data_IF_634832653933
#
_entry.id   IF_634832653933
#
_cell.length_a   1.000
_cell.length_b   1.000
_cell.length_c   1.000
_cell.angle_alpha   90.00
_cell.angle_beta   90.00
_cell.angle_gamma   90.00
#
_symmetry.space_group_name_H-M   'P 1'
#
loop_
_entity.id
_entity.type
_entity.pdbx_description
1 polymer ?
#
# COMPACT_ATOMS: atom_id res chain seq x y z
N UNK A 1 1.26 9.44 -17.31
CA UNK A 1 2.40 9.09 -17.28
C UNK A 1 2.43 7.65 -18.12
N UNK A 2 2.56 8.13 -19.42
CA UNK A 2 2.85 6.58 -20.19
C UNK A 2 3.51 6.03 -20.18
N UNK A 3 3.90 4.82 -19.82
CA UNK A 3 5.08 3.88 -19.53
C UNK A 3 5.25 2.79 -20.92
N UNK A 4 6.58 3.26 -21.75
CA UNK A 4 6.86 2.72 -22.79
C UNK A 4 8.00 2.09 -22.40
N UNK A 5 7.29 0.45 -22.38
CA UNK A 5 8.63 -0.97 -22.61
C UNK A 5 9.87 -0.56 -22.40
N UNK A 6 9.92 -1.37 -20.58
CA UNK A 6 11.63 -2.38 -20.96
C UNK A 6 10.91 -3.25 -19.63
N UNK A 7 11.09 -4.85 -20.05
CA UNK A 7 11.24 -6.24 -18.26
C UNK A 7 12.06 -5.40 -17.54
N UNK A 8 10.95 -4.80 -16.47
CA UNK A 8 11.59 -4.63 -14.90
C UNK A 8 11.44 -5.87 -14.48
N UNK A 9 12.89 -6.47 -13.98
CA UNK A 9 13.68 -7.26 -13.59
C UNK A 9 14.23 -6.65 -12.23
N UNK A 10 13.35 -6.21 -11.42
CA UNK A 10 14.18 -6.16 -10.39
C UNK A 10 14.77 -7.51 -9.28
N UNK A 11 15.62 -7.22 -8.53
CA UNK A 11 16.42 -7.63 -7.41
C UNK A 11 16.64 -7.14 -6.20
N UNK A 12 16.36 -7.61 -4.99
CA UNK A 12 16.91 -7.46 -3.26
C UNK A 12 17.40 -8.62 -3.32
N UNK A 13 19.16 -7.31 -2.81
CA UNK A 13 20.23 -8.25 -2.35
C UNK A 13 20.44 -8.36 -1.32
N UNK A 14 20.49 -9.34 -0.66
CA UNK A 14 21.30 -9.44 0.71
C UNK A 14 22.57 -10.28 0.51
N UNK A 15 23.80 -9.42 1.03
CA UNK A 15 24.93 -9.60 0.99
C UNK A 15 25.83 -9.34 1.85
N UNK A 16 26.51 -10.80 2.26
CA UNK A 16 27.63 -10.28 3.78
C UNK A 16 29.12 -10.38 3.16
N UNK A 17 29.77 -9.53 3.66
CA UNK A 17 31.62 -9.56 2.86
C UNK A 17 32.06 -8.58 4.00
N UNK A 18 32.59 -9.30 4.52
CA UNK A 18 33.68 -9.51 5.81
C UNK A 18 32.64 -9.54 6.79
N UNK A 19 32.80 -8.20 7.52
CA UNK A 19 32.39 -7.86 8.86
C UNK A 19 31.15 -7.07 8.85
N UNK A 20 30.45 -6.79 7.24
CA UNK A 20 29.39 -5.73 6.77
C UNK A 20 28.61 -6.29 5.74
N UNK A 21 27.23 -6.20 6.26
CA UNK A 21 25.76 -6.87 5.95
C UNK A 21 25.27 -5.83 5.01
N UNK A 22 24.98 -6.01 3.73
CA UNK A 22 24.57 -4.78 2.64
C UNK A 22 23.03 -5.53 2.31
N UNK A 23 22.11 -4.84 2.25
CA UNK A 23 20.95 -4.25 1.37
C UNK A 23 20.82 -3.59 0.54
N UNK A 24 20.60 -4.21 -0.81
CA UNK A 24 20.23 -3.58 -1.83
C UNK A 24 19.41 -3.68 -2.76
N UNK A 25 18.36 -2.90 -3.10
CA UNK A 25 17.40 -3.35 -4.39
C UNK A 25 17.77 -2.74 -6.02
N UNK A 26 17.96 -3.34 -6.54
CA UNK A 26 18.24 -2.72 -8.36
C UNK A 26 17.06 -3.41 -8.83
N UNK A 27 16.73 -1.89 -9.25
CA UNK A 27 15.49 -2.01 -9.87
C UNK A 27 15.20 -2.34 -11.45
N UNK A 28 16.54 -2.57 -12.34
CA UNK A 28 16.87 -2.68 -13.08
C UNK A 28 18.32 -3.89 -13.47
N UNK A 29 17.68 -4.86 -13.60
CA UNK A 29 18.63 -5.91 -13.40
C UNK A 29 19.98 -5.28 -14.93
N UNK A 30 19.27 -5.21 -15.92
CA UNK A 30 19.95 -4.37 -17.14
C UNK A 30 20.85 -3.70 -16.74
N UNK A 31 20.96 -2.57 -16.17
CA UNK A 31 22.08 -2.01 -15.71
C UNK A 31 22.37 -2.16 -13.93
N UNK A 32 23.35 -2.87 -13.60
CA UNK A 32 23.52 -3.23 -12.22
C UNK A 32 24.43 -1.93 -11.49
N UNK A 33 24.75 -0.90 -12.20
CA UNK A 33 25.47 0.58 -10.77
C UNK A 33 23.87 1.16 -10.85
N UNK A 34 22.45 0.78 -11.03
CA UNK A 34 21.59 2.12 -10.82
C UNK A 34 20.98 1.26 -9.82
N UNK A 35 21.18 1.16 -8.27
CA UNK A 35 20.63 1.46 -6.77
C UNK A 35 19.47 1.85 -6.68
N UNK A 36 18.78 1.72 -5.81
CA UNK A 36 17.26 2.42 -5.61
C UNK A 36 18.09 2.94 -4.02
N UNK A 37 17.73 4.23 -4.62
CA UNK A 37 18.39 5.19 -3.32
C UNK A 37 17.37 4.80 -1.89
N UNK A 38 16.25 4.47 -1.92
CA UNK A 38 15.25 4.25 -0.67
C UNK A 38 15.13 2.52 -0.33
N UNK A 39 16.18 2.00 -0.40
CA UNK A 39 16.38 0.47 0.04
C UNK A 39 17.58 0.11 0.00
N UNK A 40 18.88 1.07 -0.08
CA UNK A 40 20.05 1.15 0.59
C UNK A 40 20.53 0.88 2.01
N UNK A 41 20.79 -0.11 2.21
CA UNK A 41 21.17 -0.19 3.79
C UNK A 41 22.42 -1.15 3.85
N UNK A 42 23.04 -0.44 5.31
CA UNK A 42 24.58 -1.46 5.37
C UNK A 42 24.89 -1.54 7.16
N UNK A 43 24.77 -2.13 7.75
CA UNK A 43 25.35 -3.06 8.93
C UNK A 43 26.11 -3.88 9.34
N UNK A 44 26.68 -3.95 10.49
CA UNK A 44 27.62 -5.01 10.66
C UNK A 44 27.31 -5.68 10.89
N UNK A 45 28.44 -6.56 10.18
CA UNK A 45 28.39 -8.32 10.30
C UNK A 45 27.64 -9.19 11.72
N UNK A 46 27.97 -8.30 12.60
CA UNK A 46 27.38 -9.04 13.92
C UNK A 46 26.13 -8.81 14.41
N UNK A 47 25.63 -7.37 13.68
CA UNK A 47 24.10 -6.38 14.39
C UNK A 47 22.90 -8.18 14.24
N UNK A 48 21.61 -7.89 14.76
CA UNK A 48 20.46 -8.66 14.19
C UNK A 48 20.15 -8.08 12.76
N UNK A 49 19.73 -9.01 11.95
CA UNK A 49 19.35 -8.61 10.24
C UNK A 49 17.97 -7.55 10.38
N UNK A 50 17.23 -7.47 11.50
CA UNK A 50 16.65 -6.34 11.38
C UNK A 50 17.18 -5.13 11.60
N UNK A 51 18.06 -4.52 12.24
CA UNK A 51 18.46 -3.44 12.16
C UNK A 51 19.14 -2.72 10.61
N UNK A 52 18.79 -3.57 9.96
CA UNK A 52 18.69 -2.85 8.53
C UNK A 52 17.54 -1.93 8.19
N UNK A 53 16.54 -2.34 9.04
CA UNK A 53 15.34 -1.92 8.98
C UNK A 53 14.57 -1.19 9.90
N UNK A 54 15.22 -0.69 10.69
CA UNK A 54 15.58 0.32 11.70
C UNK A 54 15.12 2.01 11.56
N UNK A 55 16.42 1.81 10.49
CA UNK A 55 16.84 3.12 10.42
C UNK A 55 16.45 3.76 8.83
N UNK A 56 15.57 2.75 8.35
CA UNK A 56 14.96 3.26 7.15
C UNK A 56 13.94 3.90 7.17
N UNK A 57 13.33 5.17 6.36
CA UNK A 57 12.30 5.76 6.46
C UNK A 57 11.49 4.58 5.77
N UNK A 58 10.24 4.49 7.20
CA UNK A 58 9.23 3.47 7.37
C UNK A 58 8.01 4.19 6.60
N UNK A 59 7.67 4.69 5.28
CA UNK A 59 6.80 5.07 4.66
C UNK A 59 5.89 3.88 4.74
N UNK A 60 5.22 2.80 5.02
CA UNK A 60 4.50 1.90 4.79
C UNK A 60 3.71 2.06 6.58
N UNK A 61 4.51 2.17 7.58
CA UNK A 61 3.52 2.09 8.85
C UNK A 61 3.26 3.44 9.47
N UNK A 62 2.10 3.76 10.17
CA UNK A 62 1.32 5.06 10.71
C UNK A 62 2.25 4.87 12.64
N UNK A 63 2.45 6.52 13.04
CA UNK A 63 2.54 6.05 14.60
C UNK A 63 1.26 6.02 14.70
N UNK A 64 0.67 5.39 15.99
CA UNK A 64 -0.48 5.88 16.94
C UNK A 64 -0.28 5.73 18.09
N UNK A 65 -0.51 7.15 18.58
CA UNK A 65 -0.27 7.54 19.86
C UNK A 65 -1.33 7.50 20.92
N UNK A 66 -1.89 8.52 21.74
CA UNK A 66 -3.13 8.23 22.30
C UNK A 66 -4.27 9.50 21.81
N UNK A 67 -3.73 10.32 20.89
CA UNK A 67 -4.92 11.43 20.86
C UNK A 67 -4.72 10.93 19.58
N UNK A 68 -4.01 10.38 18.35
CA UNK A 68 -5.03 9.42 17.38
C UNK A 68 -5.59 8.53 17.33
N UNK A 69 -5.35 7.80 18.38
CA UNK A 69 -6.58 6.63 19.22
C UNK A 69 -8.21 7.50 19.32
N UNK A 70 -7.74 8.19 20.04
CA UNK A 70 -9.01 9.07 20.60
C UNK A 70 -9.70 9.17 19.59
N UNK A 71 -9.13 10.32 18.47
CA UNK A 71 -9.62 10.71 16.88
C UNK A 71 -10.02 10.11 16.22
N UNK A 72 -9.27 8.16 16.06
CA UNK A 72 -9.88 7.31 15.86
C UNK A 72 -11.49 6.97 16.42
N UNK A 73 -11.56 6.68 18.08
CA UNK A 73 -12.34 6.23 18.89
C UNK A 73 -13.48 7.45 18.42
N UNK A 74 -13.35 8.82 18.27
CA UNK A 74 -14.66 9.66 17.73
C UNK A 74 -15.04 9.01 16.25
N UNK A 75 -14.50 9.08 15.34
CA UNK A 75 -14.56 8.50 14.33
C UNK A 75 -15.05 7.31 14.04
N UNK A 76 -15.05 6.62 15.21
CA UNK A 76 -15.52 5.35 15.05
C UNK A 76 -17.32 5.58 15.66
N UNK A 77 -17.56 6.48 16.84
CA UNK A 77 -18.59 6.59 17.70
C UNK A 77 -19.95 7.73 16.84
N UNK A 78 -18.90 8.60 16.02
CA UNK A 78 -19.73 9.41 15.20
C UNK A 78 -19.99 8.49 13.80
N UNK A 79 -19.88 7.64 13.42
CA UNK A 79 -19.92 6.71 12.28
C UNK A 79 -19.59 7.73 11.13
N UNK A 80 -18.57 8.03 11.24
CA UNK A 80 -17.90 8.97 10.17
C UNK A 80 -17.52 7.79 9.14
N UNK A 81 -18.23 8.28 7.73
CA UNK A 81 -17.33 7.29 6.87
C UNK A 81 -16.58 8.08 5.75
N UNK A 82 -17.34 9.42 5.16
CA UNK A 82 -16.58 10.12 4.32
C UNK A 82 -15.57 11.48 5.40
N UNK A 83 -15.15 11.63 3.94
CA UNK A 83 -13.87 12.60 4.25
C UNK A 83 -13.46 13.69 2.84
N UNK A 84 -13.52 14.63 3.19
CA UNK A 84 -13.50 16.07 2.02
C UNK A 84 -11.93 16.38 2.57
N UNK A 85 -10.79 16.14 1.29
CA UNK A 85 -10.01 16.96 0.87
C UNK A 85 -10.13 18.15 0.44
N UNK A 86 -9.49 19.13 0.99
CA UNK A 86 -9.61 20.43 0.29
C UNK A 86 -8.09 21.39 0.18
N UNK A 87 -7.93 21.57 -1.49
CA UNK A 87 -6.83 22.87 -1.59
C UNK A 87 -6.89 24.10 -1.21
N UNK A 88 -6.73 24.05 0.08
CA UNK A 88 -6.75 25.60 0.64
C UNK A 88 -5.90 26.68 -0.43
N UNK A 89 -4.61 26.19 -1.00
CA UNK A 89 -3.91 27.21 -1.65
C UNK A 89 -4.84 28.06 -2.88
N UNK A 90 -4.19 29.44 -2.98
CA UNK A 90 -4.69 30.29 -3.92
C UNK A 90 -4.20 29.87 -5.45
N UNK A 91 -4.93 30.13 -6.47
CA UNK A 91 -4.50 29.59 -8.20
C UNK A 91 -5.04 28.11 -8.35
N UNK A 92 -5.10 27.84 -9.44
CA UNK A 92 -5.32 26.74 -9.87
C UNK A 92 -3.93 25.55 -9.83
N UNK A 93 -3.56 24.78 -8.95
CA UNK A 93 -2.90 23.33 -8.87
C UNK A 93 -3.13 22.15 -9.32
N UNK A 94 -4.18 22.00 -10.03
CA UNK A 94 -4.75 20.55 -10.22
C UNK A 94 -3.63 19.59 -9.54
N UNK A 95 -2.79 19.79 -10.66
CA UNK A 95 -1.99 18.35 -11.16
C UNK A 95 -1.24 18.12 -9.67
N UNK A 96 -0.37 19.39 -9.05
CA UNK A 96 0.17 18.69 -7.68
C UNK A 96 -1.09 18.42 -6.74
N UNK A 97 -1.75 19.56 -6.72
CA UNK A 97 -2.99 18.89 -5.54
C UNK A 97 -3.42 17.20 -5.74
N UNK A 98 -3.54 16.73 -6.90
CA UNK A 98 -4.08 15.52 -7.09
C UNK A 98 -2.61 14.38 -6.91
N UNK A 99 -1.82 14.92 -7.44
CA UNK A 99 -0.21 14.18 -6.61
C UNK A 99 0.11 13.76 -5.37
N UNK A 100 0.07 15.55 -4.81
CA UNK A 100 0.05 15.05 -3.26
C UNK A 100 -0.81 14.26 -2.41
N UNK A 101 -2.65 14.72 -3.19
CA UNK A 101 -3.50 13.90 -2.36
C UNK A 101 -2.91 12.14 -2.62
N UNK A 102 -2.81 11.86 -3.84
CA UNK A 102 -2.45 10.35 -4.30
C UNK A 102 -1.56 9.99 -3.74
N UNK A 103 -0.41 10.45 -3.74
CA UNK A 103 0.74 9.34 -3.37
C UNK A 103 0.92 10.02 -1.37
N UNK A 104 0.59 10.93 -0.79
CA UNK A 104 0.56 11.46 0.80
C UNK A 104 -0.86 11.32 1.70
N UNK A 105 -1.90 12.20 0.91
CA UNK A 105 -2.81 12.38 1.86
C UNK A 105 -3.76 11.58 1.73
N UNK A 106 -4.21 10.84 0.71
CA UNK A 106 -4.67 9.58 0.96
C UNK A 106 -4.54 8.36 1.48
N UNK A 107 -3.28 8.45 1.22
CA UNK A 107 -2.60 6.93 1.89
C UNK A 107 -2.27 7.02 3.22
N UNK A 108 -2.51 8.22 3.89
CA UNK A 108 -1.45 8.58 5.33
C UNK A 108 -3.54 8.27 5.72
N UNK A 109 -4.28 8.97 5.56
CA UNK A 109 -5.42 9.01 6.00
C UNK A 109 -6.38 7.14 6.04
N UNK A 110 -5.77 6.38 4.78
CA UNK A 110 -6.34 5.25 4.69
C UNK A 110 -5.24 4.15 5.52
N UNK A 111 -3.92 4.17 6.25
CA UNK A 111 -3.46 3.92 7.30
C UNK A 111 -3.72 3.94 8.22
N UNK A 112 -4.19 5.18 8.34
CA UNK A 112 -4.86 5.59 10.28
C UNK A 112 -6.24 4.99 10.28
N UNK A 113 -7.28 5.06 9.25
CA UNK A 113 -8.09 4.10 9.33
C UNK A 113 -7.89 2.53 9.29
N UNK A 114 -6.99 2.11 8.65
CA UNK A 114 -6.65 1.02 8.89
C UNK A 114 -6.30 0.02 10.03
N UNK A 115 -6.07 1.27 11.03
CA UNK A 115 -5.68 0.46 12.21
C UNK A 115 -6.84 -0.21 13.39
N UNK A 116 -6.29 -1.42 13.50
CA UNK A 116 -7.19 -2.62 14.23
C UNK A 116 -8.59 -2.52 12.91
N UNK A 117 -8.64 -2.33 11.95
CA UNK A 117 -9.52 -3.01 10.69
C UNK A 117 -8.30 -4.17 10.29
N UNK A 118 -9.75 -5.18 9.74
CA UNK A 118 -9.24 -6.30 8.66
C UNK A 118 -8.97 -5.74 7.51
N UNK A 119 -9.28 -4.75 6.92
CA UNK A 119 -9.64 -4.20 5.68
C UNK A 119 -10.31 -2.93 5.29
N UNK A 120 -9.97 -2.11 4.26
CA UNK A 120 -11.06 -1.13 3.84
C UNK A 120 -11.73 -1.42 2.97
N UNK A 121 -13.32 -0.60 2.68
CA UNK A 121 -13.56 -0.15 1.19
C UNK A 121 -13.64 1.07 1.08
N UNK A 122 -13.20 1.24 0.11
CA UNK A 122 -12.61 2.79 -0.40
C UNK A 122 -13.48 3.38 -1.75
N UNK A 123 -14.16 4.26 -1.51
CA UNK A 123 -14.23 5.37 -2.74
C UNK A 123 -13.89 6.31 -3.14
N UNK A 124 -13.69 6.71 -3.82
CA UNK A 124 -12.52 8.31 -4.43
C UNK A 124 -13.47 8.63 -5.19
N UNK A 125 -13.24 9.87 -5.49
CA UNK A 125 -14.15 11.24 -6.37
C UNK A 125 -13.61 12.30 -6.13
N UNK A 126 -13.70 13.13 -7.47
CA UNK A 126 -13.33 14.48 -7.53
C UNK A 126 -14.07 15.27 -7.80
N UNK A 127 -14.42 16.12 -7.89
CA UNK A 127 -15.20 17.42 -8.08
C UNK A 127 -14.49 18.41 -8.65
N UNK A 128 -14.77 18.56 -10.04
CA UNK A 128 -14.44 18.73 -11.26
C UNK A 128 -14.72 19.83 -12.14
N UNK A 129 -14.22 21.01 -12.22
CA UNK A 129 -15.02 22.43 -12.64
C UNK A 129 -13.86 22.49 -14.01
N UNK A 130 -15.04 21.87 -15.30
CA UNK A 130 -14.06 21.91 -17.33
C UNK A 130 -14.89 23.63 -17.51
N UNK A 131 -14.65 24.34 -18.20
CA UNK A 131 -15.49 25.24 -19.23
C UNK A 131 -16.77 25.50 -18.41
N UNK A 132 -16.53 26.31 -17.00
CA UNK A 132 -17.34 26.70 -16.33
C UNK A 132 -18.31 25.81 -15.96
N UNK A 133 -18.26 24.35 -16.65
CA UNK A 133 -19.39 23.46 -15.66
C UNK A 133 -18.32 22.63 -14.79
N UNK A 134 -19.41 21.98 -13.60
CA UNK A 134 -19.03 21.48 -12.51
C UNK A 134 -19.70 19.86 -12.75
N UNK A 135 -18.61 19.01 -12.82
CA UNK A 135 -18.76 17.67 -12.20
C UNK A 135 -18.44 16.80 -11.09
N UNK A 136 -18.73 15.87 -10.92
CA UNK A 136 -18.54 14.89 -9.00
C UNK A 136 -18.06 13.82 -10.25
N UNK A 137 -16.59 13.15 -10.18
CA UNK A 137 -16.30 11.83 -10.77
C UNK A 137 -16.19 10.91 -10.05
N UNK A 138 -16.73 9.82 -9.34
CA UNK A 138 -16.52 8.84 -8.34
C UNK A 138 -15.99 7.23 -8.61
N UNK A 139 -15.69 6.86 -8.24
CA UNK A 139 -15.11 5.15 -8.45
C UNK A 139 -15.71 4.36 -7.97
N UNK A 140 -15.10 3.21 -8.30
CA UNK A 140 -16.34 2.07 -7.63
C UNK A 140 -15.49 1.84 -6.61
N UNK A 141 -16.40 1.25 -5.27
CA UNK A 141 -15.70 0.87 -4.16
C UNK A 141 -14.67 -0.41 -4.57
N UNK A 142 -13.53 0.22 -4.07
CA UNK A 142 -12.39 -1.34 -4.06
C UNK A 142 -12.19 -1.50 -2.71
N UNK A 143 -11.85 -2.86 -2.54
CA UNK A 143 -11.38 -3.51 -0.95
C UNK A 143 -9.97 -3.36 -0.93
N UNK A 144 -9.38 -2.91 0.22
CA UNK A 144 -8.04 -2.95 0.68
C UNK A 144 -7.77 -4.03 1.90
N UNK A 145 -7.51 -5.11 1.43
CA UNK A 145 -7.53 -6.05 2.73
C UNK A 145 -6.13 -6.19 3.15
N UNK A 146 -5.15 -5.49 2.94
CA UNK A 146 -3.99 -5.24 3.54
C UNK A 146 -3.23 -4.20 3.46
N UNK A 147 -2.39 -3.53 4.63
CA UNK A 147 -2.44 -2.38 4.63
C UNK A 147 -0.85 -2.20 4.03
N UNK A 148 -0.05 -2.76 3.35
CA UNK A 148 0.85 -2.52 2.58
C UNK A 148 0.50 -2.82 1.07
N UNK A 149 -1.23 -2.63 0.26
CA UNK A 149 -1.78 -2.80 -0.50
C UNK A 149 -2.18 -1.12 -0.69
N UNK A 150 -2.16 -0.37 0.40
CA UNK A 150 -2.86 0.79 0.24
C UNK A 150 -2.30 1.65 -0.97
N UNK A 151 -0.64 2.31 -0.87
CA UNK A 151 -0.16 3.04 -2.02
C UNK A 151 -1.11 2.54 -3.39
N UNK A 152 -0.69 1.08 -3.72
CA UNK A 152 -0.90 0.56 -5.60
C UNK A 152 -2.60 0.94 -5.34
N UNK A 153 -3.10 0.27 -4.36
CA UNK A 153 -4.57 0.75 -5.13
C UNK A 153 -5.12 2.06 -4.78
N UNK A 154 -4.59 3.31 -3.78
CA UNK A 154 -4.60 4.47 -4.49
C UNK A 154 -3.96 5.03 -5.72
N UNK A 155 -2.93 4.69 -5.80
CA UNK A 155 -2.46 5.22 -7.57
C UNK A 155 -3.33 4.67 -8.52
N UNK A 156 -3.63 3.25 -8.29
CA UNK A 156 -4.51 3.10 -9.39
C UNK A 156 -5.84 3.39 -9.90
N UNK A 157 -6.46 3.72 -8.42
CA UNK A 157 -8.06 4.71 -8.26
C UNK A 157 -8.05 6.07 -8.70
N UNK A 158 -6.49 6.69 -8.44
CA UNK A 158 -6.37 7.87 -8.85
C UNK A 158 -6.09 7.97 -10.72
N UNK A 159 -5.12 7.00 -10.94
CA UNK A 159 -4.97 6.85 -12.51
C UNK A 159 -6.00 6.54 -13.35
N UNK A 160 -7.14 5.57 -12.79
CA UNK A 160 -8.20 5.31 -13.46
C UNK A 160 -9.37 6.82 -13.42
N UNK A 161 -9.32 7.42 -12.59
CA UNK A 161 -10.53 8.73 -12.25
C UNK A 161 -10.01 9.52 -13.47
N UNK A 162 -8.59 9.97 -12.88
CA UNK A 162 -7.46 11.42 -14.03
C UNK A 162 -7.93 10.56 -15.56
N UNK A 163 -7.79 9.32 -15.74
CA UNK A 163 -8.00 8.86 -17.22
C UNK A 163 -9.50 9.12 -18.07
N UNK A 164 -10.44 8.53 -16.71
CA UNK A 164 -11.66 8.95 -17.13
C UNK A 164 -11.95 10.44 -17.14
N UNK A 165 -11.88 11.50 -16.48
CA UNK A 165 -11.75 12.88 -16.94
C UNK A 165 -11.13 13.07 -17.73
N UNK A 166 -10.09 12.99 -18.00
CA UNK A 166 -8.92 13.70 -19.63
C UNK A 166 -9.85 13.24 -20.51
N UNK A 167 -10.58 11.91 -20.22
CA UNK A 167 -11.25 11.46 -21.65
C UNK A 167 -12.12 11.94 -22.58
N UNK A 168 -13.33 12.22 -21.00
CA UNK A 168 -14.48 12.74 -21.03
C UNK A 168 -14.03 14.84 -21.52
N UNK A 169 -13.81 15.02 -21.09
CA UNK A 169 -13.30 16.20 -21.23
C UNK A 169 -12.06 16.70 -22.67
N UNK A 170 -11.75 15.92 -23.20
CA UNK A 170 -11.44 16.11 -24.32
C UNK A 170 -12.45 15.44 -25.69
N UNK A 171 -13.40 14.63 -25.28
CA UNK A 171 -14.45 14.55 -25.86
C UNK A 171 -15.85 15.56 -26.19
N UNK A 172 -15.54 15.79 -24.94
CA UNK A 172 -17.60 16.94 -24.60
C UNK A 172 -16.72 18.09 -24.40
N UNK A 173 -15.71 18.77 -24.53
CA UNK A 173 -15.25 20.41 -24.72
C UNK A 173 -13.70 20.03 -25.40
N UNK A 174 -13.44 19.17 -25.73
CA UNK A 174 -12.25 19.30 -26.87
C UNK A 174 -11.25 20.47 -25.91
N UNK A 175 -11.07 19.79 -24.54
CA UNK A 175 -9.54 20.35 -23.51
C UNK A 175 -9.38 19.22 -23.10
N UNK A 176 -7.88 19.65 -22.57
CA UNK A 176 -6.31 18.72 -21.85
C UNK A 176 -7.07 19.25 -20.57
N UNK A 177 -6.53 18.32 -19.80
CA UNK A 177 -5.98 17.88 -18.39
C UNK A 177 -5.66 19.34 -17.67
N UNK A 178 -5.08 20.31 -18.47
CA UNK A 178 -4.36 21.47 -18.03
C UNK A 178 -5.55 22.61 -17.66
N UNK A 179 -6.79 22.12 -18.52
CA UNK A 179 -7.68 22.89 -18.83
C UNK A 179 -9.16 22.63 -17.21
N UNK A 180 -8.55 21.41 -16.60
CA UNK A 180 -9.21 20.80 -15.84
C UNK A 180 -8.67 21.84 -14.05
N UNK A 181 -9.90 21.73 -13.52
CA UNK A 181 -9.79 22.67 -12.29
C UNK A 181 -10.55 21.62 -10.73
N UNK A 182 -9.52 21.08 -10.09
CA UNK A 182 -9.72 20.24 -9.36
C UNK A 182 -9.07 20.60 -8.29
N UNK A 183 -10.08 21.09 -7.06
CA UNK A 183 -9.42 21.80 -5.55
C UNK A 183 -10.29 20.72 -4.37
N UNK A 184 -11.11 20.21 -4.37
CA UNK A 184 -11.59 19.26 -3.65
C UNK A 184 -12.10 17.52 -4.19
N UNK A 185 -11.65 16.96 -2.97
CA UNK A 185 -12.00 15.56 -3.27
C UNK A 185 -12.55 14.97 -2.29
N UNK A 186 -13.58 13.66 -2.61
CA UNK A 186 -13.87 13.22 -1.37
C UNK A 186 -14.15 11.68 -1.47
N UNK A 187 -13.20 11.33 -0.22
CA UNK A 187 -12.91 9.42 0.20
C UNK A 187 -14.10 9.33 0.94
N UNK A 188 -14.69 8.24 0.57
CA UNK A 188 -15.46 7.29 1.26
C UNK A 188 -14.84 5.84 1.92
N UNK A 189 -14.62 5.55 3.25
CA UNK A 189 -14.07 4.33 3.99
C UNK A 189 -14.89 3.98 4.79
N UNK A 190 -15.02 2.43 4.45
CA UNK A 190 -15.66 1.50 5.21
C UNK A 190 -14.63 0.70 5.98
N UNK A 191 -14.43 0.71 7.26
CA UNK A 191 -13.97 0.66 8.12
C UNK A 191 -14.00 -1.64 8.14
N UNK A 192 -13.53 -2.03 7.77
CA UNK A 192 -13.85 -3.95 7.75
C UNK A 192 -13.77 -4.68 9.03
N UNK A 193 -14.02 -5.65 10.05
CA UNK A 193 -13.59 -5.84 11.59
C UNK A 193 -13.66 -7.10 11.64
N UNK A 194 -14.65 -7.82 10.60
CA UNK A 194 -14.66 -9.33 11.03
C UNK A 194 -13.76 -10.00 9.62
N UNK A 195 -12.26 -10.88 10.13
CA UNK A 195 -11.99 -11.73 9.11
C UNK A 195 -10.25 -11.64 10.20
N UNK A 196 -9.89 -12.50 9.73
CA UNK A 196 -8.09 -12.75 9.17
C UNK A 196 -7.70 -11.63 8.33
N UNK A 197 -6.61 -11.23 8.94
CA UNK A 197 -6.25 -10.37 8.01
C UNK A 197 -5.12 -10.87 6.75
N UNK A 198 -5.91 -10.61 5.60
CA UNK A 198 -5.32 -11.13 4.48
C UNK A 198 -3.44 -11.18 4.36
N UNK A 199 -2.63 -12.04 3.56
CA UNK A 199 -1.49 -11.19 2.99
C UNK A 199 -1.71 -10.47 1.99
N UNK A 200 -0.57 -9.45 1.61
CA UNK A 200 -0.50 -8.33 0.89
C UNK A 200 -1.32 -8.88 -0.53
N UNK A 201 -1.69 -8.18 -1.40
CA UNK A 201 -2.08 -8.77 -2.93
C UNK A 201 -0.89 -9.50 -3.75
N UNK A 202 0.29 -8.31 -3.65
CA UNK A 202 1.29 -9.48 -4.59
C UNK A 202 2.11 -9.81 -4.23
N UNK A 203 1.95 -10.36 -2.47
CA UNK A 203 1.80 -12.18 -2.46
C UNK A 203 0.83 -13.04 -2.49
N UNK A 204 -0.11 -12.49 -2.75
CA UNK A 204 -1.30 -13.23 -3.35
C UNK A 204 -1.70 -14.06 -4.48
N UNK A 205 -1.00 -12.74 -5.62
CA UNK A 205 -1.16 -13.01 -7.07
C UNK A 205 -0.10 -13.74 -7.42
N UNK A 206 1.53 -13.90 -6.63
CA UNK A 206 2.81 -14.81 -6.85
C UNK A 206 2.94 -15.80 -6.58
N UNK A 207 2.09 -16.33 -5.19
CA UNK A 207 1.99 -17.59 -4.34
C UNK A 207 0.91 -18.17 -5.29
N UNK A 208 0.97 -18.90 -6.07
CA UNK A 208 0.10 -19.99 -7.23
C UNK A 208 0.44 -21.47 -6.32
N UNK A 209 -1.52 -21.99 -5.92
CA UNK A 209 -1.17 -22.43 -5.08
C UNK A 209 -0.52 -24.16 -5.73
N UNK A 210 0.21 -24.16 -7.21
CA UNK A 210 0.66 -25.31 -7.73
C UNK A 210 2.25 -25.90 -7.23
N UNK A 211 2.45 -24.58 -6.18
CA UNK A 211 3.63 -24.80 -5.37
C UNK A 211 3.44 -25.52 -4.21
N UNK A 212 2.29 -25.25 -3.56
CA UNK A 212 2.51 -26.29 -1.82
C UNK A 212 3.00 -27.42 -2.40
N UNK A 213 4.73 -27.72 -1.36
CA UNK A 213 5.06 -28.94 -1.31
C UNK A 213 4.08 -29.96 -0.71
N UNK A 214 4.57 -31.71 -1.07
CA UNK A 214 4.06 -32.65 -0.78
C UNK A 214 3.95 -32.71 0.62
N UNK A 215 3.56 -32.76 1.50
CA UNK A 215 3.10 -32.72 2.81
C UNK A 215 4.45 -33.35 3.69
N UNK A 216 5.45 -32.60 3.66
CA UNK A 216 6.57 -32.48 4.98
C UNK A 216 6.20 -31.46 5.83
N UNK A 217 5.12 -32.20 6.63
CA UNK A 217 5.11 -31.65 8.01
C UNK A 217 6.18 -31.47 8.89
N UNK A 218 7.02 -30.13 8.76
CA UNK A 218 7.99 -30.01 9.92
C UNK A 218 6.85 -29.38 10.92
N UNK A 219 6.48 -30.06 11.86
CA UNK A 219 6.10 -29.82 13.14
C UNK A 219 6.49 -28.88 14.22
N UNK A 220 6.55 -27.55 13.83
CA UNK A 220 6.98 -26.40 14.42
C UNK A 220 6.10 -25.91 15.14
N UNK A 221 6.48 -26.15 16.53
CA UNK A 221 5.80 -25.66 17.98
C UNK A 221 5.23 -23.90 17.30
N UNK A 222 4.20 -23.57 17.01
CA UNK A 222 3.96 -22.21 16.49
C UNK A 222 3.56 -21.41 18.00
N UNK A 223 3.69 -21.84 19.31
CA UNK A 223 3.02 -21.53 20.42
C UNK A 223 4.15 -21.00 21.30
N UNK A 224 5.24 -21.80 20.92
CA UNK A 224 6.89 -21.39 21.43
C UNK A 224 7.41 -20.46 20.29
N UNK A 225 7.17 -20.52 19.13
CA UNK A 225 7.71 -19.45 18.06
C UNK A 225 7.32 -17.99 18.31
N UNK A 226 6.01 -18.21 18.39
CA UNK A 226 5.44 -16.84 18.98
C UNK A 226 6.00 -16.00 20.05
N UNK A 227 5.81 -17.03 21.32
CA UNK A 227 6.38 -16.39 22.73
C UNK A 227 7.98 -16.02 22.17
N UNK A 228 8.76 -17.36 21.64
CA UNK A 228 10.25 -16.63 21.62
C UNK A 228 10.44 -15.39 20.40
N UNK A 229 9.87 -15.00 19.41
CA UNK A 229 9.24 -14.13 19.18
C UNK A 229 9.13 -12.66 19.87
N UNK A 230 8.07 -12.47 20.47
CA UNK A 230 7.54 -11.21 21.26
C UNK A 230 8.59 -11.24 22.77
N UNK A 231 9.31 -12.42 23.16
CA UNK A 231 10.11 -12.42 24.08
C UNK A 231 11.60 -11.81 23.77
N UNK A 232 12.31 -11.78 21.85
CA UNK A 232 13.12 -11.43 21.45
C UNK A 232 13.20 -10.08 21.29
N UNK A 233 11.69 -9.20 20.56
CA UNK A 233 11.31 -8.26 20.16
C UNK A 233 11.11 -7.60 20.75
N UNK A 234 10.91 -7.52 22.29
CA UNK A 234 10.44 -6.85 23.65
C UNK A 234 12.09 -6.47 24.30
N UNK A 235 13.02 -6.88 24.58
CA UNK A 235 13.75 -6.80 25.25
C UNK A 235 15.23 -6.70 24.42
N UNK A 236 15.05 -5.80 23.50
CA UNK A 236 16.27 -5.55 22.31
C UNK A 236 17.72 -6.70 23.06
N UNK A 237 17.07 -7.51 21.88
CA UNK A 237 17.59 -9.03 21.37
C UNK A 237 18.20 -9.60 22.75
N UNK A 238 17.43 -10.76 23.37
CA UNK A 238 17.74 -11.95 23.64
C UNK A 238 18.39 -13.56 22.65
N UNK A 239 18.68 -14.08 23.68
CA UNK A 239 19.17 -15.07 22.06
C UNK A 239 17.82 -15.84 21.59
N UNK A 240 17.38 -15.54 20.11
CA UNK A 240 16.40 -16.32 19.69
C UNK A 240 17.03 -17.95 20.08
N UNK A 241 16.03 -19.21 20.88
CA UNK A 241 15.88 -19.91 20.79
C UNK A 241 17.08 -20.81 19.58
N UNK A 242 18.26 -21.43 19.51
CA UNK A 242 18.74 -22.76 18.46
C UNK A 242 18.56 -23.58 18.52
N UNK A 243 17.02 -23.99 19.69
CA UNK A 243 16.46 -25.74 19.04
C UNK A 243 15.09 -25.07 17.91
N UNK A 244 14.83 -23.82 17.37
CA UNK A 244 13.80 -23.61 16.60
C UNK A 244 15.02 -22.92 15.23
N UNK A 245 15.13 -24.14 14.89
CA UNK A 245 15.84 -23.70 13.33
C UNK A 245 14.55 -23.87 12.33
N UNK A 246 14.39 -22.32 12.48
CA UNK A 246 13.34 -21.39 11.60
C UNK A 246 13.81 -19.97 10.67
N UNK A 247 13.49 -19.65 9.71
CA UNK A 247 13.61 -18.69 8.80
C UNK A 247 12.34 -17.72 9.50
N UNK A 248 12.64 -16.55 9.75
CA UNK A 248 11.79 -15.43 9.87
C UNK A 248 12.10 -13.83 8.85
N UNK A 249 11.13 -13.76 8.25
CA UNK A 249 10.73 -12.46 7.09
C UNK A 249 10.03 -11.86 7.48
N UNK A 250 10.32 -10.65 7.12
CA UNK A 250 8.82 -9.36 7.01
C UNK A 250 8.70 -9.02 5.73
N UNK A 251 7.55 -8.46 5.33
CA UNK A 251 7.31 -8.22 4.12
C UNK A 251 7.35 -6.67 4.09
N UNK A 252 7.85 -5.73 3.48
CA UNK A 252 8.27 -4.34 2.69
C UNK A 252 7.91 -4.07 1.44
N UNK A 253 7.67 -2.70 1.03
CA UNK A 253 7.84 -1.92 0.30
C UNK A 253 8.22 -1.09 -0.24
N UNK A 254 8.97 -1.18 -1.56
CA UNK A 254 10.00 -0.16 -2.24
C UNK A 254 9.26 0.96 -2.40
N UNK A 255 9.42 2.28 -1.65
CA UNK A 255 8.88 3.31 -1.61
C UNK A 255 9.03 3.88 -2.52
N UNK A 256 9.96 3.89 -3.55
CA UNK A 256 10.16 4.08 -4.75
C UNK A 256 9.87 3.14 -6.43
N UNK A 257 9.65 2.11 -6.10
CA UNK A 257 8.77 0.96 -7.05
C UNK A 257 7.37 0.48 -6.19
N UNK A 258 7.55 0.67 -5.60
CA UNK A 258 6.30 -0.02 -5.20
C UNK A 258 5.96 -1.50 -4.71
N UNK A 259 7.62 -1.83 -5.29
CA UNK A 259 7.33 -3.35 -5.12
C UNK A 259 7.01 -4.20 -3.62
N UNK A 260 6.76 -5.18 -3.66
CA UNK A 260 6.80 -6.40 -2.22
C UNK A 260 7.54 -6.67 -2.26
N UNK A 261 8.80 -6.64 -1.31
CA UNK A 261 10.08 -7.77 -1.15
C UNK A 261 9.78 -7.98 0.38
N UNK A 262 11.22 -9.47 0.70
CA UNK A 262 10.90 -10.12 1.61
C UNK A 262 12.38 -9.67 2.72
N UNK A 263 11.47 -8.91 3.57
CA UNK A 263 13.59 -8.88 4.52
C UNK A 263 13.64 -9.51 5.37
N UNK A 264 14.37 -10.41 5.43
CA UNK A 264 15.06 -11.08 6.80
C UNK A 264 15.23 -10.55 8.32
N UNK A 265 14.53 -10.87 8.82
CA UNK A 265 15.05 -10.71 10.42
C UNK A 265 15.29 -11.89 11.37
N UNK A 266 15.34 -13.03 10.77
CA UNK A 266 15.93 -14.13 11.58
C UNK A 266 16.65 -15.05 10.44
N UNK A 267 17.98 -15.30 10.06
CA UNK A 267 18.22 -16.53 8.97
C UNK A 267 19.07 -17.71 9.64
N UNK A 268 18.58 -18.85 10.15
CA UNK A 268 19.39 -20.00 10.60
C UNK A 268 19.58 -20.95 9.41
N UNK A 269 19.02 -20.77 8.32
CA UNK A 269 19.52 -21.53 7.80
C UNK A 269 19.52 -20.95 5.99
N UNK A 270 20.62 -20.79 5.31
CA UNK A 270 20.15 -20.28 4.10
C UNK A 270 19.26 -21.16 2.96
N UNK A 271 18.85 -22.51 3.35
CA UNK A 271 18.08 -23.34 2.86
C UNK A 271 16.79 -23.16 2.75
N UNK A 272 16.48 -22.29 2.21
CA UNK A 272 14.80 -21.77 2.83
C UNK A 272 14.09 -23.19 1.98
N UNK A 273 14.47 -24.27 1.81
CA UNK A 273 13.61 -25.39 0.89
C UNK A 273 13.61 -26.03 1.50
N UNK A 274 14.33 -26.50 2.81
CA UNK A 274 14.33 -27.14 4.05
C UNK A 274 14.26 -26.85 5.20
N UNK A 275 14.43 -25.41 5.09
CA UNK A 275 14.02 -24.81 6.79
C UNK A 275 12.53 -24.20 6.52
N UNK A 276 11.72 -24.30 7.90
CA UNK A 276 10.48 -23.72 7.97
C UNK A 276 11.08 -22.45 7.96
N UNK A 277 9.91 -21.41 6.75
CA UNK A 277 10.13 -20.13 7.18
C UNK A 277 8.85 -19.17 6.71
N UNK A 278 8.76 -18.31 8.07
CA UNK A 278 7.89 -17.56 8.71
C UNK A 278 7.82 -15.86 8.28
N UNK A 279 6.69 -15.14 7.35
CA UNK A 279 6.62 -14.15 7.66
C UNK A 279 5.79 -13.68 9.60
N UNK A 280 7.03 -13.00 9.82
CA UNK A 280 6.57 -11.57 10.89
C UNK A 280 5.16 -11.01 10.30
N UNK A 281 4.09 -11.08 10.38
CA UNK A 281 2.69 -10.02 10.61
C UNK A 281 2.69 -9.15 11.71
N UNK A 282 2.74 -8.02 10.36
CA UNK A 282 2.76 -6.77 11.55
C UNK A 282 1.21 -6.42 11.03
N UNK A 283 0.28 -5.29 11.67
CA UNK A 283 -0.18 -4.53 11.09
C UNK A 283 0.39 -2.60 10.95
N UNK A 284 -0.63 -1.81 10.60
CA UNK A 284 -0.16 -0.56 10.03
C UNK A 284 0.45 0.06 10.87
N UNK A 285 0.70 -0.25 12.76
CA UNK A 285 1.21 0.85 13.17
C UNK A 285 2.52 -0.04 13.27
N UNK A 286 2.96 -0.92 12.62
CA UNK A 286 4.50 -2.07 12.64
C UNK A 286 3.84 -3.10 13.90
N UNK A 287 3.12 -3.26 15.21
CA UNK A 287 2.78 -3.62 16.16
C UNK A 287 2.50 -5.68 15.28
N UNK A 288 3.17 -6.51 16.12
CA UNK A 288 3.23 -7.86 15.76
C UNK A 288 1.94 -8.42 15.89
N UNK A 289 1.35 -9.10 15.12
CA UNK A 289 -0.45 -9.58 14.88
C UNK A 289 -0.24 -11.01 14.82
N UNK A 290 1.17 -11.75 14.37
CA UNK A 290 1.08 -13.17 14.20
C UNK A 290 2.10 -13.50 13.45
N UNK A 291 2.16 -15.14 13.14
CA UNK A 291 3.49 -15.62 12.05
C UNK A 291 2.09 -16.32 10.88
N UNK A 292 2.81 -16.47 9.68
CA UNK A 292 2.69 -17.17 9.28
C UNK A 292 3.56 -17.99 7.84
N UNK A 293 3.11 -19.21 7.71
CA UNK A 293 4.31 -19.75 7.18
C UNK A 293 4.23 -19.73 5.54
N UNK A 294 5.61 -20.09 5.05
CA UNK A 294 5.48 -19.62 3.50
C UNK A 294 6.50 -20.16 2.90
N UNK A 295 6.27 -20.46 1.58
CA UNK A 295 6.96 -21.93 1.37
C UNK A 295 7.82 -21.31 0.08
N UNK A 296 7.70 -20.07 -0.96
CA UNK A 296 8.10 -19.58 -1.83
C UNK A 296 8.89 -17.90 -1.54
N UNK A 297 9.20 -17.90 -0.63
CA UNK A 297 9.76 -16.65 -0.20
C UNK A 297 10.72 -15.92 -1.23
N UNK A 298 11.30 -16.64 -1.84
CA UNK A 298 12.73 -16.24 -3.10
C UNK A 298 12.31 -15.51 -4.32
N UNK A 299 10.59 -15.70 -4.74
CA UNK A 299 9.70 -14.75 -5.42
C UNK A 299 9.87 -13.26 -4.95
N UNK A 300 9.80 -13.06 -3.53
CA UNK A 300 9.89 -11.66 -2.98
C UNK A 300 11.53 -11.30 -3.01
N UNK A 301 12.50 -11.72 -3.28
CA UNK A 301 13.80 -11.55 -3.63
C UNK A 301 14.07 -10.94 -4.82
N UNK A 302 13.43 -11.51 -5.92
CA UNK A 302 13.81 -11.54 -7.20
C UNK A 302 12.56 -11.61 -8.01
N UNK A 303 12.30 -10.96 -9.06
CA UNK A 303 10.99 -10.95 -9.78
C UNK A 303 11.40 -11.86 -10.48
N UNK A 304 9.43 -12.73 -11.00
CA UNK A 304 9.59 -13.71 -11.52
C UNK A 304 9.70 -13.08 -13.09
N UNK A 305 10.44 -14.13 -13.99
CA UNK A 305 10.12 -14.29 -15.53
C UNK A 305 8.44 -14.42 -16.06
N UNK A 306 7.73 -15.09 -14.69
CA UNK A 306 6.29 -15.15 -15.51
C UNK A 306 5.45 -14.09 -14.96
N UNK A 307 5.91 -13.06 -14.47
CA UNK A 307 5.24 -11.97 -14.38
C UNK A 307 5.39 -11.01 -15.48
N UNK A 308 5.10 -11.30 -16.53
CA UNK A 308 4.76 -11.20 -18.04
C UNK A 308 3.44 -10.34 -18.32
N UNK A 309 3.61 -9.11 -19.53
CA UNK A 309 2.74 -8.83 -20.24
C UNK A 309 1.31 -9.25 -20.03
N UNK A 310 0.38 -8.35 -19.65
CA UNK A 310 -1.43 -8.71 -19.40
C UNK A 310 -2.15 -7.74 -19.98
N UNK A 311 -2.92 -8.27 -20.65
CA UNK A 311 -3.97 -7.73 -21.55
C UNK A 311 -4.94 -7.89 -20.99
N UNK A 312 -6.23 -6.78 -20.63
CA UNK A 312 -6.98 -6.70 -20.76
C UNK A 312 -8.07 -7.06 -21.44
N UNK A 313 -8.70 -8.12 -22.09
CA UNK A 313 -9.91 -8.21 -23.42
C UNK A 313 -10.55 -7.45 -23.14
N UNK A 314 -11.55 -6.48 -22.05
CA UNK A 314 -12.93 -5.38 -21.89
C UNK A 314 -12.15 -4.39 -22.18
N UNK A 315 -11.07 -4.03 -21.82
CA UNK A 315 -10.97 -2.53 -22.27
C UNK A 315 -9.33 -2.61 -23.31
N UNK A 316 -8.93 -3.17 -23.41
CA UNK A 316 -7.88 -3.54 -24.12
C UNK A 316 -6.67 -2.86 -23.41
N UNK A 317 -6.79 -2.38 -22.20
CA UNK A 317 -5.36 -2.02 -21.39
C UNK A 317 -4.76 -3.12 -21.47
N UNK A 318 -3.38 -2.25 -21.52
CA UNK A 318 -1.87 -3.35 -21.33
C UNK A 318 -1.47 -2.92 -20.08
N UNK A 319 -0.85 -4.16 -19.16
CA UNK A 319 -0.14 -4.30 -18.23
C UNK A 319 1.03 -4.75 -18.20
N UNK A 320 2.12 -4.09 -17.20
CA UNK A 320 3.56 -4.91 -17.12
C UNK A 320 3.61 -5.51 -15.86
N UNK A 321 2.22 -5.54 -14.77
CA UNK A 321 2.48 -6.26 -13.93
C UNK A 321 1.27 -7.17 -13.55
N UNK A 322 1.62 -8.36 -12.98
CA UNK A 322 0.63 -9.09 -12.94
C UNK A 322 -0.25 -8.52 -11.29
N UNK A 323 -0.27 -7.49 -10.65
CA UNK A 323 -0.71 -7.05 -9.89
C UNK A 323 -1.39 -5.92 -10.16
N UNK A 324 -0.85 -5.46 -11.17
CA UNK A 324 -1.83 -4.05 -11.52
C UNK A 324 -2.83 -4.90 -12.18
N UNK A 325 -2.94 -5.99 -13.09
CA UNK A 325 -3.90 -6.19 -13.74
C UNK A 325 -4.99 -6.90 -13.14
N UNK A 326 -4.52 -7.76 -12.30
CA UNK A 326 -5.75 -7.89 -10.88
C UNK A 326 -6.58 -6.95 -10.62
N UNK A 327 -5.68 -5.92 -10.11
CA UNK A 327 -6.33 -4.80 -9.18
C UNK A 327 -7.25 -4.31 -10.34
N UNK A 328 -6.42 -4.17 -11.53
CA UNK A 328 -7.65 -3.56 -12.80
C UNK A 328 -8.67 -4.49 -13.12
N UNK A 329 -8.60 -5.38 -13.36
CA UNK A 329 -10.19 -6.05 -12.91
C UNK A 329 -11.05 -6.36 -11.68
N UNK A 330 -10.29 -6.10 -10.36
CA UNK A 330 -11.32 -5.78 -9.29
C UNK A 330 -12.05 -4.03 -9.17
N UNK A 331 -11.21 -3.55 -10.26
CA UNK A 331 -11.81 -2.48 -10.03
C UNK A 331 -12.48 -1.79 -11.48
N UNK A 332 -13.24 -3.67 -12.47
CA UNK A 332 -14.37 -2.93 -13.41
C UNK A 332 -14.02 -2.72 -14.88
N UNK A 333 -12.65 -2.50 -15.01
CA UNK A 333 -11.82 -1.75 -15.93
C UNK A 333 -11.86 -0.50 -15.97
N UNK A 334 -12.40 0.22 -15.18
CA UNK A 334 -12.94 1.71 -14.58
C UNK A 334 -14.53 1.84 -14.86
N UNK A 335 -15.26 0.65 -15.50
CA UNK A 335 -16.48 0.60 -15.93
C UNK A 335 -17.32 1.15 -15.06
N UNK A 336 -16.70 1.07 -13.52
CA UNK A 336 -17.71 1.12 -12.25
C UNK A 336 -17.51 3.04 -11.91
N UNK A 337 -16.70 3.57 -12.80
CA UNK A 337 -16.55 5.03 -12.64
C UNK A 337 -18.04 5.75 -13.18
N UNK A 338 -18.43 6.84 -11.96
CA UNK A 338 -19.67 7.54 -12.56
C UNK A 338 -19.42 8.74 -12.31
N UNK A 339 -19.88 9.56 -13.51
CA UNK A 339 -19.23 10.91 -13.98
C UNK A 339 -21.23 11.85 -13.49
N UNK A 340 -21.30 12.62 -12.69
CA UNK A 340 -22.75 13.35 -12.15
C UNK A 340 -21.87 14.46 -12.47
N UNK A 341 -23.18 15.68 -13.52
CA UNK A 341 -23.09 16.79 -13.88
C UNK A 341 -23.78 17.23 -12.85
N UNK A 342 -23.32 18.54 -11.86
CA UNK A 342 -23.84 19.00 -10.47
C UNK A 342 -24.46 20.48 -11.17
N UNK A 343 -25.73 20.78 -11.03
CA UNK A 343 -26.25 22.18 -11.31
C UNK A 343 -25.53 23.27 -10.69
N UNK A 344 -25.08 24.29 -11.25
CA UNK A 344 -24.45 25.46 -10.69
C UNK A 344 -23.67 25.65 -9.54
N UNK A 345 -23.07 26.49 -8.36
CA UNK A 345 -22.13 26.42 -7.39
C UNK A 345 -23.69 26.60 -6.00
N UNK A 346 -23.92 25.43 -6.22
CA UNK A 346 -24.64 25.10 -4.77
C UNK A 346 -23.75 24.41 -3.70
N UNK A 347 -23.94 25.76 -2.43
CA UNK A 347 -22.87 25.18 -1.47
C UNK A 347 -23.12 24.05 -0.70
N UNK A 348 -21.85 22.91 -1.03
CA UNK A 348 -22.39 22.03 -0.01
C UNK A 348 -22.26 21.97 1.28
N UNK A 349 -23.65 22.13 2.05
CA UNK A 349 -23.03 22.50 3.78
C UNK A 349 -23.43 21.67 4.64
N UNK A 350 -22.56 20.97 5.37
CA UNK A 350 -22.49 19.83 5.91
C UNK A 350 -22.68 20.24 7.79
N UNK A 351 -24.21 19.70 8.37
CA UNK A 351 -24.12 20.46 9.49
C UNK A 351 -23.24 19.84 10.92
N UNK A 352 -22.84 18.50 10.33
CA UNK A 352 -21.88 17.02 11.31
C UNK A 352 -20.76 17.52 10.30
N UNK A 353 -19.36 18.43 10.64
CA UNK A 353 -18.30 18.61 10.08
C UNK A 353 -17.37 18.90 10.87
N UNK A 354 -16.07 18.00 11.47
CA UNK A 354 -15.03 18.93 11.77
C UNK A 354 -13.77 18.98 11.12
N UNK A 355 -12.82 19.57 11.13
CA UNK A 355 -11.36 19.47 10.70
C UNK A 355 -10.16 18.39 11.52
N UNK A 356 -10.19 17.76 10.83
CA UNK A 356 -8.82 16.79 11.00
C UNK A 356 -7.54 17.46 11.79
N UNK A 357 -7.34 17.08 12.63
CA UNK A 357 -5.99 18.19 13.41
C UNK A 357 -4.80 17.91 12.65
N UNK A 358 -4.12 19.14 12.23
CA UNK A 358 -3.05 19.61 11.28
C UNK A 358 -1.95 18.88 11.67
N UNK A 359 -1.67 18.54 12.80
CA UNK A 359 -0.78 17.56 13.51
C UNK A 359 -0.55 16.76 13.37
N UNK A 360 -1.70 15.77 12.83
CA UNK A 360 -1.73 14.34 12.37
C UNK A 360 -2.06 14.47 11.28
N UNK A 361 -2.61 15.15 10.09
CA UNK A 361 -2.49 15.14 9.12
C UNK A 361 -2.10 16.21 8.08
N UNK A 362 -1.19 16.43 7.33
CA UNK A 362 -0.40 17.74 6.69
C UNK A 362 -1.25 18.53 6.16
N UNK A 363 -2.71 17.75 5.51
CA UNK A 363 -3.17 18.13 4.68
C UNK A 363 -4.67 18.34 5.42
N UNK A 364 -5.56 19.57 4.83
CA UNK A 364 -6.90 19.99 4.97
C UNK A 364 -7.95 19.20 4.83
N UNK A 365 -7.68 18.24 6.02
CA UNK A 365 -9.01 17.13 5.67
C UNK A 365 -9.88 17.51 6.56
N UNK A 366 -11.90 16.83 6.02
CA UNK A 366 -12.56 17.63 7.37
C UNK A 366 -13.18 16.19 6.97
N UNK A 367 -13.86 16.12 8.31
CA UNK A 367 -14.30 14.67 8.62
C UNK A 367 -16.00 14.82 8.26
N UNK A 368 -16.68 14.31 8.03
CA UNK A 368 -18.13 14.65 7.66
C UNK A 368 -19.34 13.22 8.33
N UNK A 369 -19.84 14.01 9.59
CA UNK A 369 -20.82 12.70 9.88
C UNK A 369 -22.04 12.23 9.33
N UNK A 370 -22.56 11.74 9.31
CA UNK A 370 -24.27 11.03 8.75
C UNK A 370 -25.04 12.63 9.63
N UNK A 371 -25.52 12.45 7.95
CA UNK A 371 -26.96 13.37 8.00
C UNK A 371 -28.06 12.69 8.63
N UNK A 372 -28.20 13.08 9.64
CA UNK A 372 -29.89 12.38 9.93
C UNK A 372 -31.12 13.15 9.41
#
# INVERSE_FOLDING_TARGET
MFYTSRLHQSRFIFQTIRDVRTFRHQPNFNDPSIECGSCYNVVAANEPYNHHWLTSEDAQHIKMDMDHKLLLQRIHVEHIVTFMLCDETPGNRTRAFVVEAGTEAVPHLLRFLNYEATGLEVTIGFFVKVCQQNFYCESHPVKIKHFLDIDLTVDMMFTRLVEKIANYAFITFNVTLEAICIKRMKVVVQRLWNGQQQLPLQYRVKNDDRFKPAENKHSVDLSLLHESFVNYHGKRFGDFPDSLQVNLYCFRVCARTKELFAAPYLIRNEDTKNTPTFLVQTDVAGEFRGMHEVYNIRKFLRSDPIDLIFDCRDCEGHFTNRVEFVMHKEMDCGGGITMLQLDGELPEIYENCFTLPKEIFKHAWYAIGPTF
#
